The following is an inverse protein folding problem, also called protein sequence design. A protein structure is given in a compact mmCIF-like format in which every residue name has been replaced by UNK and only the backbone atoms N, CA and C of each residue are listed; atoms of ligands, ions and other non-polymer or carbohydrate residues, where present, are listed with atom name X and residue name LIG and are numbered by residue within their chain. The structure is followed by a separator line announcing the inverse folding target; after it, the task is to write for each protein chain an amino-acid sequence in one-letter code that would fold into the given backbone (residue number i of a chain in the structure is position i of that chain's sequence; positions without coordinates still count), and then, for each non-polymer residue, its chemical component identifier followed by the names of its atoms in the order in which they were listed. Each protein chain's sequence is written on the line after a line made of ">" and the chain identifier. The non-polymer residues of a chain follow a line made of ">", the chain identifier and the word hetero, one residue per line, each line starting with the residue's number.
data_IF_154959098705
#
_entry.id   IF_154959098705
#
_cell.length_a   1.000
_cell.length_b   1.000
_cell.length_c   1.000
_cell.angle_alpha   90.00
_cell.angle_beta   90.00
_cell.angle_gamma   90.00
#
_symmetry.space_group_name_H-M   'P 1'
#
loop_
_entity.id
_entity.type
_entity.pdbx_description
1 polymer ?
#
# COMPACT_ATOMS: atom_id res chain seq x y z
N UNK A 1 35.61 -5.55 -5.16
CA UNK A 1 35.17 -6.90 -6.21
C UNK A 1 34.10 -6.29 -7.08
N UNK A 2 34.88 -6.99 -8.17
CA UNK A 2 33.26 -6.44 -9.51
C UNK A 2 32.29 -7.83 -8.65
N UNK A 3 30.89 -6.68 -8.18
CA UNK A 3 30.18 -7.82 -8.25
C UNK A 3 29.70 -8.39 -9.67
N UNK A 4 29.96 -9.39 -10.03
CA UNK A 4 29.97 -10.42 -11.34
C UNK A 4 28.48 -11.23 -11.21
N UNK A 5 27.19 -9.85 -11.68
CA UNK A 5 26.25 -10.84 -11.62
C UNK A 5 26.26 -11.61 -13.12
N UNK A 6 26.00 -13.03 -12.59
CA UNK A 6 25.90 -13.61 -13.45
C UNK A 6 24.64 -14.04 -14.30
N UNK A 7 24.01 -13.22 -14.74
CA UNK A 7 22.88 -12.75 -15.57
C UNK A 7 22.46 -14.27 -16.10
N UNK A 8 22.65 -15.39 -16.33
CA UNK A 8 22.96 -16.30 -16.63
C UNK A 8 22.35 -17.42 -15.47
N UNK A 9 22.53 -16.86 -14.39
CA UNK A 9 21.84 -17.62 -13.37
C UNK A 9 20.68 -18.04 -13.00
N UNK A 10 20.38 -19.15 -13.10
CA UNK A 10 18.62 -19.74 -12.62
C UNK A 10 17.98 -18.99 -11.91
N UNK A 11 16.72 -18.86 -12.20
CA UNK A 11 16.28 -17.96 -11.17
C UNK A 11 15.96 -18.24 -9.60
N UNK A 12 16.28 -17.89 -9.17
CA UNK A 12 15.87 -18.50 -7.55
C UNK A 12 14.52 -18.56 -7.10
N UNK A 13 14.63 -19.95 -6.59
CA UNK A 13 13.27 -20.70 -6.17
C UNK A 13 12.35 -19.81 -5.90
N UNK A 14 11.42 -19.64 -6.52
CA UNK A 14 10.13 -18.50 -5.77
C UNK A 14 9.73 -18.94 -4.15
N UNK A 15 9.66 -18.18 -3.47
CA UNK A 15 9.29 -18.39 -1.99
C UNK A 15 7.68 -18.39 -2.23
N UNK A 16 7.09 -19.36 -1.74
CA UNK A 16 5.42 -19.33 -1.57
C UNK A 16 4.70 -18.38 -0.55
N UNK A 17 5.63 -17.90 0.50
CA UNK A 17 5.47 -17.55 1.22
C UNK A 17 6.69 -17.27 1.83
N UNK A 18 6.57 -15.43 2.57
CA UNK A 18 7.87 -14.71 3.50
C UNK A 18 7.47 -15.40 4.92
N UNK A 19 8.60 -15.64 5.36
CA UNK A 19 9.09 -15.83 6.58
C UNK A 19 8.12 -14.72 7.83
N UNK A 20 7.62 -15.49 8.69
CA UNK A 20 7.19 -14.23 9.51
C UNK A 20 7.91 -15.36 11.56
N UNK A 21 8.00 -14.01 11.96
CA UNK A 21 8.38 -14.41 13.58
C UNK A 21 7.38 -15.25 14.04
N UNK A 22 7.94 -16.35 14.66
CA UNK A 22 6.92 -17.10 15.33
C UNK A 22 5.84 -16.91 16.57
N UNK A 23 6.08 -15.35 16.71
CA UNK A 23 4.99 -14.81 17.62
C UNK A 23 3.91 -14.40 16.97
N UNK A 24 4.25 -14.12 15.57
CA UNK A 24 2.96 -13.45 14.14
C UNK A 24 1.88 -15.00 14.47
N UNK A 25 0.67 -14.81 15.23
CA UNK A 25 -0.27 -15.85 15.42
C UNK A 25 -1.06 -15.28 14.58
N UNK A 26 -1.05 -15.86 12.84
CA UNK A 26 -2.46 -15.60 11.67
C UNK A 26 -3.26 -17.00 12.26
N UNK A 27 -4.83 -16.15 11.99
CA UNK A 27 -5.83 -16.23 11.62
C UNK A 27 -6.85 -16.29 11.02
N UNK A 28 -7.77 -16.97 10.57
CA UNK A 28 -8.94 -16.47 9.47
C UNK A 28 -9.61 -15.27 9.88
N UNK A 29 -10.06 -14.32 9.06
CA UNK A 29 -10.28 -12.75 8.68
C UNK A 29 -11.38 -13.31 9.91
N UNK A 30 -12.28 -13.99 9.94
CA UNK A 30 -13.61 -13.77 11.09
C UNK A 30 -12.57 -14.00 12.75
N UNK A 31 -11.81 -14.45 12.79
CA UNK A 31 -10.86 -14.76 14.04
C UNK A 31 -10.00 -14.06 14.64
N UNK A 32 -10.22 -12.58 13.38
CA UNK A 32 -8.69 -11.77 14.08
C UNK A 32 -9.66 -10.63 14.89
N UNK A 33 -9.10 -10.08 15.77
CA UNK A 33 -9.09 -9.16 17.05
C UNK A 33 -10.34 -7.66 16.56
N UNK A 34 -11.13 -7.57 17.33
CA UNK A 34 -11.88 -6.40 17.32
C UNK A 34 -11.24 -5.53 16.93
N UNK A 35 -10.75 -4.75 16.38
CA UNK A 35 -10.11 -3.34 16.52
C UNK A 35 -10.41 -2.66 17.66
N UNK A 36 -12.03 -2.26 17.33
CA UNK A 36 -12.80 -1.15 18.64
C UNK A 36 -12.84 -0.01 17.77
N UNK A 37 -13.00 0.94 18.32
CA UNK A 37 -13.86 2.28 18.07
C UNK A 37 -12.08 3.55 18.25
N UNK A 38 -11.32 2.81 19.16
CA UNK A 38 -9.68 3.41 19.58
C UNK A 38 -10.39 4.42 21.13
N UNK A 39 -11.00 3.87 22.20
CA UNK A 39 -11.76 4.43 23.18
C UNK A 39 -10.72 4.33 23.85
N UNK A 40 -10.99 2.60 24.07
CA UNK A 40 -10.10 1.84 24.95
C UNK A 40 -8.35 1.96 24.17
N UNK A 41 -7.41 1.75 25.85
CA UNK A 41 -5.77 1.40 25.28
C UNK A 41 -6.11 0.18 24.49
N UNK A 42 -6.67 -0.64 24.86
CA UNK A 42 -6.37 -2.58 24.04
C UNK A 42 -7.05 -2.12 22.27
N UNK A 43 -7.81 -1.14 22.55
CA UNK A 43 -8.55 -0.66 21.08
C UNK A 43 -7.50 -0.01 20.15
N UNK A 44 -7.07 0.86 20.71
CA UNK A 44 -5.48 1.60 19.84
C UNK A 44 -4.82 0.86 19.99
N UNK A 45 -3.75 0.02 20.73
CA UNK A 45 -3.33 -1.42 20.62
C UNK A 45 -3.52 -2.11 19.17
N UNK A 46 -4.56 -2.60 19.57
CA UNK A 46 -5.25 -3.28 18.35
C UNK A 46 -5.38 -2.63 16.82
N UNK A 47 -6.06 -1.34 16.49
CA UNK A 47 -5.74 -0.36 15.47
C UNK A 47 -3.98 -0.58 14.94
N UNK A 48 -3.52 -0.34 16.28
CA UNK A 48 -1.78 -0.14 15.67
C UNK A 48 -1.41 -1.48 15.14
N UNK A 49 -1.60 -2.94 16.23
CA UNK A 49 -0.92 -3.71 15.62
C UNK A 49 -1.46 -4.31 14.45
N UNK A 50 -2.83 -3.83 13.94
CA UNK A 50 -2.72 -4.70 12.72
C UNK A 50 -2.76 -3.76 11.36
N UNK A 51 -2.21 -2.10 11.97
CA UNK A 51 -1.51 -1.22 10.54
C UNK A 51 -0.46 -1.57 10.41
N UNK A 52 0.95 -2.12 11.87
CA UNK A 52 1.94 -2.71 11.30
C UNK A 52 2.00 -4.11 10.98
N UNK A 53 0.90 -5.04 11.04
CA UNK A 53 0.86 -5.97 10.37
C UNK A 53 0.78 -5.83 9.11
N UNK A 54 -0.40 -4.48 8.31
CA UNK A 54 -0.42 -4.40 6.91
C UNK A 54 1.12 -4.02 6.70
N UNK A 55 1.65 -2.83 6.72
CA UNK A 55 3.13 -2.75 6.67
C UNK A 55 3.77 -4.22 6.54
N UNK A 56 4.19 -4.99 7.34
CA UNK A 56 5.04 -6.25 7.11
C UNK A 56 4.60 -6.83 6.20
N UNK A 57 3.42 -6.74 5.71
CA UNK A 57 2.92 -7.50 4.22
C UNK A 57 3.41 -6.66 3.02
N UNK A 58 3.10 -5.15 3.52
CA UNK A 58 3.36 -4.48 2.33
C UNK A 58 5.24 -4.35 1.51
N UNK A 59 5.52 -4.93 3.26
CA UNK A 59 7.03 -5.04 2.49
C UNK A 59 7.35 -5.95 1.95
N UNK A 60 6.89 -7.01 1.79
CA UNK A 60 6.84 -8.48 1.15
C UNK A 60 6.39 -8.27 -0.23
N UNK A 61 5.24 -7.59 -0.03
CA UNK A 61 4.58 -7.30 -1.11
C UNK A 61 5.53 -6.72 -2.39
N UNK A 62 6.37 -5.52 -1.84
CA UNK A 62 7.22 -5.05 -2.84
C UNK A 62 8.12 -5.78 -3.38
N UNK A 63 8.73 -6.77 -2.17
CA UNK A 63 9.92 -7.27 -2.54
C UNK A 63 9.87 -8.45 -3.72
N UNK A 64 8.09 -8.85 -3.28
CA UNK A 64 7.75 -9.93 -3.93
C UNK A 64 7.36 -9.78 -5.69
N UNK A 65 7.09 -8.00 -6.21
CA UNK A 65 6.56 -8.14 -7.17
C UNK A 65 7.86 -7.99 -8.44
N UNK A 66 9.00 -7.10 -7.44
CA UNK A 66 10.36 -7.42 -8.06
C UNK A 66 11.22 -8.50 -8.23
N UNK A 67 11.10 -9.30 -7.28
CA UNK A 67 11.83 -10.61 -7.49
C UNK A 67 10.44 -11.46 -8.16
N UNK A 68 9.61 -11.48 -8.45
CA UNK A 68 8.71 -12.75 -9.12
C UNK A 68 8.61 -12.16 -10.97
N UNK A 69 8.23 -10.92 -10.82
CA UNK A 69 8.05 -10.36 -11.86
C UNK A 69 8.90 -9.52 -12.48
N UNK A 70 9.79 -8.67 -11.50
CA UNK A 70 10.45 -7.88 -12.62
C UNK A 70 11.53 -8.31 -13.61
N UNK A 71 12.14 -8.83 -13.78
CA UNK A 71 13.13 -9.83 -14.94
C UNK A 71 12.15 -10.66 -15.78
N UNK A 72 11.06 -11.07 -15.23
CA UNK A 72 10.60 -12.21 -16.43
C UNK A 72 9.48 -11.63 -17.43
N UNK A 73 9.06 -10.37 -16.36
CA UNK A 73 8.23 -9.50 -17.51
C UNK A 73 9.04 -8.47 -18.29
N UNK A 74 10.28 -8.45 -18.14
CA UNK A 74 11.26 -7.61 -18.55
C UNK A 74 10.75 -6.25 -18.03
N UNK A 75 10.27 -5.60 -16.82
CA UNK A 75 10.58 -4.23 -16.89
C UNK A 75 11.43 -3.59 -16.69
N UNK A 76 11.02 -2.12 -16.85
CA UNK A 76 12.36 -1.41 -17.03
C UNK A 76 12.99 -1.11 -15.71
N UNK A 77 14.38 -0.10 -15.16
CA UNK A 77 15.09 -0.03 -14.38
C UNK A 77 13.81 0.47 -13.61
N UNK A 78 13.20 1.66 -13.56
CA UNK A 78 12.26 2.81 -12.75
C UNK A 78 11.48 1.31 -12.15
N UNK A 79 10.65 0.80 -12.29
CA UNK A 79 9.80 0.24 -11.68
C UNK A 79 10.76 -0.70 -10.77
N UNK A 80 12.01 -1.48 -10.46
CA UNK A 80 12.76 -2.20 -9.43
C UNK A 80 12.62 -0.94 -8.54
N UNK A 81 13.39 0.47 -9.07
CA UNK A 81 13.56 1.88 -7.89
C UNK A 81 12.36 2.13 -7.68
N UNK A 82 10.90 2.27 -8.05
CA UNK A 82 9.67 2.42 -7.57
C UNK A 82 9.64 1.13 -6.44
N UNK A 83 9.35 0.28 -7.10
CA UNK A 83 9.26 -1.05 -5.46
C UNK A 83 10.33 -0.80 -4.37
N UNK A 84 11.72 -0.77 -4.52
CA UNK A 84 12.57 -0.43 -4.08
C UNK A 84 12.26 0.47 -2.72
N UNK A 85 11.98 1.76 -3.31
CA UNK A 85 11.26 2.99 -2.63
C UNK A 85 9.85 2.89 -1.77
N UNK A 86 8.98 2.00 -1.74
CA UNK A 86 8.17 1.91 -0.93
C UNK A 86 8.25 0.25 -0.42
N UNK A 87 8.82 -0.18 -0.56
CA UNK A 87 9.65 -1.90 0.62
C UNK A 87 10.66 -0.92 1.40
N UNK A 88 11.29 0.62 1.29
CA UNK A 88 11.63 1.13 2.44
C UNK A 88 10.80 1.96 3.29
N UNK A 89 9.87 2.63 2.15
CA UNK A 89 8.67 3.27 3.54
C UNK A 89 8.11 2.63 4.35
N UNK A 90 7.77 1.34 3.73
CA UNK A 90 6.51 0.27 4.42
C UNK A 90 7.47 -0.20 5.79
N UNK A 91 9.05 -0.62 5.29
CA UNK A 91 9.69 -0.87 6.49
C UNK A 91 9.89 0.28 7.54
N UNK A 92 10.42 1.46 7.30
CA UNK A 92 9.90 2.71 7.99
C UNK A 92 8.72 2.77 8.69
N UNK A 93 7.74 2.58 8.33
CA UNK A 93 6.59 3.01 8.85
C UNK A 93 6.24 1.76 9.71
N UNK A 94 6.38 -0.12 9.68
CA UNK A 94 6.46 -0.74 10.19
C UNK A 94 7.21 -0.10 11.41
N UNK A 95 8.44 0.02 11.60
CA UNK A 95 9.20 0.18 12.38
C UNK A 95 9.04 1.24 13.46
N UNK A 96 8.26 2.53 12.90
CA UNK A 96 7.66 3.26 13.90
C UNK A 96 6.62 2.89 14.25
N UNK A 97 5.18 2.51 13.83
CA UNK A 97 4.29 1.72 14.22
C UNK A 97 4.63 0.42 15.51
N UNK A 98 5.98 -0.61 15.16
CA UNK A 98 6.34 -1.22 16.17
C UNK A 98 6.86 -0.32 17.77
N UNK A 99 7.55 0.91 16.87
CA UNK A 99 7.33 1.51 18.63
C UNK A 99 6.66 1.96 18.75
N UNK A 100 5.40 2.29 18.44
CA UNK A 100 4.65 2.88 19.00
C UNK A 100 3.78 2.05 19.91
N UNK A 101 3.56 1.03 19.44
CA UNK A 101 3.14 -0.46 20.29
C UNK A 101 4.28 -0.63 21.28
N UNK A 102 5.26 -0.50 21.18
CA UNK A 102 5.89 -0.77 22.71
C UNK A 102 5.53 0.40 24.04
N UNK A 103 5.27 1.95 23.25
CA UNK A 103 5.21 2.90 24.02
C UNK A 103 4.02 2.69 24.79
N UNK A 104 3.17 1.95 24.11
CA UNK A 104 2.03 1.85 24.72
C UNK A 104 1.43 0.08 25.68
N UNK A 105 2.83 0.07 25.54
CA UNK A 105 3.16 -1.57 26.54
C UNK A 105 2.55 -2.78 25.75
N UNK A 106 2.60 -2.78 24.70
CA UNK A 106 2.55 -4.17 23.62
C UNK A 106 3.70 -4.13 22.69
N UNK A 107 3.45 -5.27 21.77
CA UNK A 107 4.37 -5.20 20.68
C UNK A 107 3.80 -6.17 19.54
N UNK A 108 4.47 -5.75 18.34
CA UNK A 108 4.41 -6.50 17.10
C UNK A 108 4.22 -7.96 17.71
N UNK A 109 3.24 -8.88 17.09
CA UNK A 109 2.51 -10.00 17.27
C UNK A 109 2.23 -10.39 18.87
N UNK A 110 1.99 -9.52 19.68
CA UNK A 110 1.37 -9.46 20.89
C UNK A 110 -0.31 -10.47 20.42
N UNK A 111 -0.86 -9.66 19.54
CA UNK A 111 -2.11 -9.69 18.78
C UNK A 111 -2.23 -10.73 17.95
N UNK A 112 -3.28 -11.65 17.42
CA UNK A 112 -3.41 -12.62 16.15
C UNK A 112 -3.53 -11.24 15.05
N UNK A 113 -3.32 -11.46 13.86
CA UNK A 113 -3.95 -11.14 12.89
C UNK A 113 -4.28 -12.22 11.84
N UNK A 114 -4.43 -11.58 10.71
CA UNK A 114 -5.29 -12.30 9.63
C UNK A 114 -4.23 -12.12 8.07
N UNK A 115 -4.32 -12.76 7.02
CA UNK A 115 -3.23 -12.83 6.19
C UNK A 115 -4.03 -12.47 4.49
N UNK A 116 -5.43 -11.68 5.00
CA UNK A 116 -6.15 -11.36 3.89
C UNK A 116 -5.06 -11.03 2.64
N UNK A 117 -4.27 -10.00 2.86
CA UNK A 117 -3.30 -9.36 1.81
C UNK A 117 -2.13 -10.67 0.86
N UNK A 118 -2.06 -11.46 2.05
CA UNK A 118 -1.31 -12.69 1.32
C UNK A 118 -1.83 -14.18 0.47
N UNK A 119 -3.01 -13.94 1.03
CA UNK A 119 -4.09 -14.46 0.40
C UNK A 119 -4.10 -14.12 -1.02
N UNK A 120 -4.09 -12.77 -1.49
CA UNK A 120 -4.43 -12.37 -2.27
C UNK A 120 -3.49 -12.21 -3.22
N UNK A 121 -1.96 -12.11 -2.55
CA UNK A 121 -0.67 -12.23 -3.79
C UNK A 121 -0.97 -13.59 -4.10
N UNK A 122 -1.46 -14.60 -2.93
CA UNK A 122 -1.26 -16.34 -4.02
C UNK A 122 -2.26 -16.38 -4.96
N UNK A 123 -3.17 -15.68 -4.95
CA UNK A 123 -4.23 -15.39 -6.00
C UNK A 123 -3.35 -15.06 -7.33
N UNK A 124 -3.01 -14.15 -7.01
CA UNK A 124 -2.39 -12.55 -8.32
C UNK A 124 -0.53 -13.31 -8.59
N UNK A 125 -0.04 -14.85 -7.60
CA UNK A 125 1.27 -14.84 -7.90
C UNK A 125 1.60 -15.05 -9.33
N UNK A 126 0.85 -15.33 -10.62
CA UNK A 126 1.20 -15.86 -11.53
C UNK A 126 0.66 -14.76 -12.82
N UNK A 127 0.21 -13.54 -12.47
CA UNK A 127 -0.14 -12.35 -13.24
C UNK A 127 0.82 -11.00 -12.32
N UNK A 128 1.66 -10.81 -13.11
CA UNK A 128 2.22 -9.13 -12.98
C UNK A 128 0.66 -8.17 -12.92
N UNK A 129 0.04 -8.25 -13.93
CA UNK A 129 -1.02 -7.30 -13.96
C UNK A 129 -1.89 -7.51 -12.85
N UNK A 130 -2.79 -8.75 -12.42
CA UNK A 130 -3.21 -8.71 -11.49
C UNK A 130 -2.67 -8.71 -9.80
N UNK A 131 -1.11 -8.87 -9.63
CA UNK A 131 -0.71 -8.34 -8.57
C UNK A 131 -0.80 -6.83 -8.50
N UNK A 132 -0.58 -6.25 -9.61
CA UNK A 132 -0.50 -4.49 -9.47
C UNK A 132 -1.52 -4.01 -9.22
N UNK A 133 -2.40 -4.63 -9.89
CA UNK A 133 -4.09 -4.12 -9.56
C UNK A 133 -4.50 -4.47 -8.53
N UNK A 134 -4.36 -5.59 -7.76
CA UNK A 134 -4.97 -5.91 -6.68
C UNK A 134 -3.92 -5.42 -5.54
N UNK A 135 -3.04 -5.99 -5.35
CA UNK A 135 -2.18 -5.44 -4.02
C UNK A 135 -2.20 -3.58 -4.57
N UNK A 136 -0.90 -3.57 -5.25
CA UNK A 136 -0.78 -2.30 -5.41
C UNK A 136 -1.57 -0.75 -6.18
N UNK A 137 -3.06 -0.85 -6.54
CA UNK A 137 -4.03 0.01 -6.69
C UNK A 137 -4.86 -0.07 -5.41
N UNK A 138 -5.64 -1.42 -5.34
CA UNK A 138 -7.03 -1.55 -5.26
C UNK A 138 -6.58 -1.41 -3.39
N UNK A 139 -5.39 -2.11 -2.56
CA UNK A 139 -5.06 -2.67 -1.14
C UNK A 139 -4.57 -0.69 -0.67
N UNK A 140 -4.02 -0.57 -1.53
CA UNK A 140 -3.02 0.57 -1.47
C UNK A 140 -4.30 1.47 -1.38
N UNK A 141 -4.73 2.00 -2.32
CA UNK A 141 -6.39 2.81 -2.64
C UNK A 141 -7.02 2.94 -1.56
N UNK A 142 -7.51 1.93 -0.79
CA UNK A 142 -7.69 0.99 0.18
C UNK A 142 -7.66 1.89 1.71
N UNK A 143 -6.00 1.79 1.61
CA UNK A 143 -5.31 2.50 2.81
C UNK A 143 -5.93 4.18 2.86
N UNK A 144 -5.66 4.55 1.79
CA UNK A 144 -6.24 6.22 1.71
C UNK A 144 -7.48 6.41 2.05
N UNK A 145 -8.45 5.54 1.94
CA UNK A 145 -9.38 5.76 2.37
C UNK A 145 -10.13 5.76 3.70
N UNK A 146 -9.32 4.63 4.40
CA UNK A 146 -9.30 4.21 5.75
C UNK A 146 -8.55 5.24 6.98
N UNK A 147 -7.50 5.64 6.12
CA UNK A 147 -6.53 6.24 7.04
C UNK A 147 -6.58 7.41 8.00
N UNK A 148 -7.77 8.35 7.29
CA UNK A 148 -8.11 9.94 7.27
C UNK A 148 -9.24 8.77 8.90
N UNK A 149 -10.41 8.44 8.74
CA UNK A 149 -10.95 7.55 9.56
C UNK A 149 -10.14 7.50 11.22
N UNK A 150 -9.21 6.87 10.95
CA UNK A 150 -8.14 5.75 11.30
C UNK A 150 -7.64 7.54 12.60
N UNK A 151 -6.94 8.35 12.02
CA UNK A 151 -6.33 9.38 12.23
C UNK A 151 -7.52 10.29 13.38
N UNK A 152 -8.75 10.73 12.87
CA UNK A 152 -9.99 11.09 13.78
C UNK A 152 -9.88 10.23 14.40
N UNK A 153 -10.22 9.00 14.95
CA UNK A 153 -10.33 8.50 16.01
C UNK A 153 -9.21 8.53 16.58
N UNK A 154 -7.89 8.63 16.80
CA UNK A 154 -7.19 8.76 17.29
C UNK A 154 -6.98 10.09 18.39
N UNK A 155 -7.39 11.43 17.65
CA UNK A 155 -7.35 11.95 18.24
C UNK A 155 -8.64 12.59 19.01
N UNK A 156 -9.74 11.93 18.62
CA UNK A 156 -11.12 12.06 19.53
C UNK A 156 -10.68 11.50 20.62
N UNK A 157 -9.87 10.57 20.90
CA UNK A 157 -9.80 9.93 22.21
C UNK A 157 -8.17 10.09 23.12
N UNK A 158 -7.85 10.98 22.44
CA UNK A 158 -6.52 11.82 23.27
C UNK A 158 -4.93 11.31 22.36
N UNK A 159 -5.13 10.42 21.40
CA UNK A 159 -3.61 9.75 21.17
C UNK A 159 -3.23 10.30 20.17
N UNK A 160 -2.95 11.67 20.00
CA UNK A 160 -2.27 12.91 19.08
C UNK A 160 -0.88 12.19 19.10
N UNK A 161 -0.11 11.59 19.16
CA UNK A 161 1.00 10.70 18.60
C UNK A 161 0.80 9.60 17.91
N UNK A 162 0.00 8.80 18.09
CA UNK A 162 -0.54 8.09 16.91
C UNK A 162 -1.19 8.75 15.81
N UNK A 163 -1.87 9.44 15.86
CA UNK A 163 -2.72 9.89 15.14
C UNK A 163 -1.54 11.27 14.33
N UNK A 164 -0.78 11.70 14.59
CA UNK A 164 0.20 12.89 14.25
C UNK A 164 1.14 11.52 13.39
N UNK A 165 1.85 10.38 13.67
CA UNK A 165 2.72 9.74 12.91
C UNK A 165 1.72 8.62 11.38
N UNK A 166 0.55 8.85 12.10
CA UNK A 166 -0.51 8.72 10.25
C UNK A 166 -0.56 9.19 9.59
N UNK A 167 -1.09 11.00 10.12
CA UNK A 167 -1.13 12.07 9.36
C UNK A 167 -0.30 12.83 8.84
N UNK A 168 1.15 12.65 9.29
CA UNK A 168 2.44 13.50 8.97
C UNK A 168 3.64 12.85 8.22
N UNK A 169 3.58 10.98 8.50
CA UNK A 169 4.58 10.46 7.92
C UNK A 169 3.53 9.15 6.76
N UNK A 170 3.22 8.42 7.34
CA UNK A 170 2.37 7.35 6.66
C UNK A 170 1.11 7.76 6.09
N UNK A 171 0.36 8.55 5.98
CA UNK A 171 -0.41 8.63 4.94
C UNK A 171 0.27 9.82 3.73
N UNK A 172 0.63 10.75 3.63
CA UNK A 172 1.57 11.34 2.65
C UNK A 172 2.39 10.19 1.78
N UNK A 173 2.97 9.34 1.99
CA UNK A 173 3.68 8.49 1.75
C UNK A 173 2.72 7.21 0.78
N UNK A 174 1.76 6.99 1.58
CA UNK A 174 0.27 6.12 1.01
C UNK A 174 -0.23 6.29 -0.86
N UNK A 175 0.27 7.70 -0.51
CA UNK A 175 -0.43 8.79 -2.07
C UNK A 175 0.35 8.36 -3.13
N UNK A 176 1.74 7.88 -2.49
CA UNK A 176 3.23 7.88 -3.57
C UNK A 176 3.39 6.22 -3.85
N UNK A 177 2.67 5.29 -2.91
CA UNK A 177 2.49 3.90 -3.17
C UNK A 177 1.49 3.76 -4.37
N UNK A 178 0.51 4.00 -4.08
CA UNK A 178 -0.82 4.27 -4.79
C UNK A 178 -0.48 4.52 -6.30
N UNK A 179 0.31 6.10 -6.21
CA UNK A 179 0.71 5.74 -7.65
C UNK A 179 1.80 5.34 -8.40
N UNK A 180 2.50 4.03 -7.27
CA UNK A 180 3.32 3.40 -7.95
C UNK A 180 2.70 2.42 -8.93
N UNK A 181 1.56 1.61 -8.61
CA UNK A 181 0.61 0.83 -8.62
C UNK A 181 0.15 1.04 -10.02
N UNK A 182 -0.04 2.49 -9.61
CA UNK A 182 -1.84 3.14 -10.70
C UNK A 182 -0.27 3.58 -12.44
N UNK A 183 0.75 3.52 -12.07
CA UNK A 183 1.42 3.53 -13.10
C UNK A 183 1.98 2.55 -13.79
N UNK A 184 2.23 1.60 -13.08
CA UNK A 184 2.95 0.46 -13.23
C UNK A 184 2.06 -0.54 -14.03
N UNK A 185 0.72 -0.68 -13.60
CA UNK A 185 -0.43 -1.48 -14.29
C UNK A 185 -0.32 -0.37 -15.76
N UNK A 186 -0.38 0.74 -15.90
CA UNK A 186 -1.23 1.97 -16.70
C UNK A 186 0.23 1.59 -17.63
N UNK A 187 1.17 1.48 -17.33
CA UNK A 187 2.68 0.92 -18.48
C UNK A 187 2.80 0.02 -19.06
N UNK A 188 2.37 -1.19 -18.16
CA UNK A 188 1.86 -2.70 -18.85
C UNK A 188 1.22 -2.60 -20.19
N UNK A 189 -0.11 -1.87 -19.79
CA UNK A 189 -1.56 -1.58 -20.81
C UNK A 189 -1.14 -1.05 -21.86
N UNK A 190 -0.18 -0.30 -21.42
CA UNK A 190 0.11 0.82 -23.33
C UNK A 190 1.61 -0.13 -23.50
N UNK A 191 2.06 -1.16 -23.02
CA UNK A 191 3.35 -1.81 -23.63
C UNK A 191 2.82 -3.28 -23.89
N UNK A 192 1.57 -3.65 -23.81
CA UNK A 192 0.89 -4.72 -24.37
C UNK A 192 -0.15 -4.53 -26.11
N UNK A 193 0.15 -2.86 -26.39
CA UNK A 193 -1.07 -2.33 -26.99
C UNK A 193 -2.21 -2.44 -26.87
N UNK A 194 -2.94 -2.62 -26.19
CA UNK A 194 -4.15 -3.23 -25.67
C UNK A 194 -4.43 -4.50 -26.31
N UNK A 195 -3.43 -5.50 -26.39
CA UNK A 195 -3.80 -6.88 -27.05
C UNK A 195 -4.11 -8.16 -25.96
N UNK A 196 -5.31 -7.40 -24.80
CA UNK A 196 -6.62 -8.31 -24.29
C UNK A 196 -7.66 -8.30 -24.39
N UNK A 197 -7.89 -9.27 -25.19
CA UNK A 197 -9.37 -10.02 -25.07
C UNK A 197 -10.32 -8.49 -24.86
N UNK A 198 -10.77 -8.04 -25.76
CA UNK A 198 -12.45 -7.97 -26.18
C UNK A 198 -13.35 -9.12 -26.14
N UNK A 199 -14.04 -9.53 -25.24
CA UNK A 199 -14.89 -9.90 -25.15
C UNK A 199 -15.44 -10.57 -26.29
N UNK A 200 -15.46 -11.34 -27.25
CA UNK A 200 -16.18 -11.51 -28.53
C UNK A 200 -17.54 -11.04 -29.16
N UNK A 201 -18.05 -10.43 -28.26
CA UNK A 201 -19.19 -9.54 -28.20
C UNK A 201 -19.85 -8.19 -28.20
N UNK A 202 -18.17 -7.75 -27.94
CA UNK A 202 -18.73 -6.27 -27.80
C UNK A 202 -18.36 -5.71 -29.50
N UNK A 203 -18.79 -4.72 -30.11
CA UNK A 203 -18.34 -3.92 -31.11
C UNK A 203 -17.12 -2.80 -30.83
N UNK A 204 -16.17 -2.73 -31.69
CA UNK A 204 -15.23 -2.26 -31.47
C UNK A 204 -15.33 -0.74 -31.09
N UNK A 205 -15.46 0.03 -29.94
CA UNK A 205 -15.46 1.31 -29.57
C UNK A 205 -14.31 1.64 -29.66
N UNK A 206 -14.10 2.60 -30.46
CA UNK A 206 -13.04 3.24 -30.25
C UNK A 206 -12.79 3.83 -28.74
N UNK A 207 -12.30 3.25 -27.73
CA UNK A 207 -11.70 4.22 -26.70
C UNK A 207 -10.39 4.87 -26.26
N UNK A 208 -10.46 5.97 -25.71
CA UNK A 208 -8.97 6.23 -25.53
C UNK A 208 -8.16 5.68 -24.42
N UNK A 209 -7.15 6.02 -24.68
CA UNK A 209 -6.05 4.89 -23.83
C UNK A 209 -6.33 4.87 -22.37
N UNK A 210 -6.93 6.07 -21.87
CA UNK A 210 -7.41 6.09 -20.47
C UNK A 210 -8.46 5.52 -20.09
N UNK A 211 -9.76 5.38 -21.10
CA UNK A 211 -10.37 4.56 -20.72
C UNK A 211 -10.02 2.84 -21.25
N UNK A 212 -9.67 2.87 -22.13
CA UNK A 212 -8.82 1.39 -21.95
C UNK A 212 -8.24 1.02 -21.11
N UNK A 213 -7.54 1.51 -20.36
CA UNK A 213 -6.75 1.20 -19.12
C UNK A 213 -7.66 0.82 -18.05
N UNK A 214 -8.77 1.87 -17.39
CA UNK A 214 -10.01 1.41 -16.97
C UNK A 214 -10.91 0.39 -16.90
N UNK A 215 -11.30 0.17 -18.33
CA UNK A 215 -11.50 -0.86 -18.78
C UNK A 215 -10.99 -2.69 -18.19
N UNK A 216 -10.05 -2.34 -18.87
CA UNK A 216 -8.75 -3.35 -18.42
C UNK A 216 -8.52 -3.49 -17.18
N UNK A 217 -8.72 -2.77 -15.98
CA UNK A 217 -8.77 -2.39 -14.52
C UNK A 217 -10.24 -3.00 -13.87
N UNK A 218 -11.11 -3.07 -14.41
CA UNK A 218 -12.58 -3.57 -14.20
C UNK A 218 -12.44 -4.52 -14.21
N UNK A 219 -11.88 -5.33 -15.60
CA UNK A 219 -11.98 -7.17 -15.96
C UNK A 219 -11.17 -7.89 -14.72
N UNK A 220 -9.81 -7.11 -14.60
CA UNK A 220 -8.91 -7.61 -13.16
C UNK A 220 -9.47 -7.73 -12.27
N UNK A 221 -9.83 -6.66 -11.76
CA UNK A 221 -10.59 -6.39 -10.22
C UNK A 221 -11.91 -7.19 -9.98
N UNK A 222 -13.15 -7.32 -11.07
CA UNK A 222 -13.82 -8.62 -11.12
C UNK A 222 -13.21 -10.07 -10.88
N UNK A 223 -12.67 -10.31 -11.56
CA UNK A 223 -11.60 -11.70 -11.20
C UNK A 223 -11.20 -12.00 -10.35
N UNK A 224 -10.18 -10.79 -9.98
CA UNK A 224 -8.97 -11.42 -8.77
C UNK A 224 -9.67 -10.74 -7.45
N UNK A 225 -10.68 -10.22 -7.04
CA UNK A 225 -10.89 -9.11 -6.29
C UNK A 225 -12.20 -10.00 -5.74
N UNK A 226 -12.37 -10.37 -4.56
CA UNK A 226 -13.69 -10.82 -4.03
C UNK A 226 -14.51 -9.79 -3.08
N UNK A 227 -15.82 -9.48 -3.95
CA UNK A 227 -16.63 -8.41 -3.25
C UNK A 227 -16.37 -7.39 -4.15
N UNK A 228 -16.87 -6.06 -3.44
CA UNK A 228 -17.06 -4.86 -3.98
C UNK A 228 -16.02 -3.83 -3.43
N UNK A 229 -15.62 -2.53 -4.35
CA UNK A 229 -14.60 -1.48 -3.80
C UNK A 229 -15.58 -0.52 -2.69
N UNK A 230 -15.60 -0.82 -1.60
CA UNK A 230 -16.40 -0.32 -0.36
C UNK A 230 -16.30 1.50 -0.44
N UNK A 231 -17.49 2.24 -0.59
CA UNK A 231 -17.05 3.66 -0.43
C UNK A 231 -17.05 3.69 1.25
N UNK A 232 -17.30 4.98 2.13
CA UNK A 232 -16.53 5.98 0.75
C UNK A 232 -14.93 6.42 0.39
N UNK A 233 -15.14 6.78 -1.07
CA UNK A 233 -13.55 6.98 -1.32
C UNK A 233 -12.64 8.21 -0.97
N UNK A 234 -11.72 8.10 -0.77
CA UNK A 234 -11.04 9.33 -0.40
C UNK A 234 -10.47 9.67 -2.09
N UNK A 235 -11.61 10.81 -2.73
CA UNK A 235 -11.12 11.07 -4.41
C UNK A 235 -10.15 12.07 -4.15
N UNK A 236 -9.74 12.89 -3.87
CA UNK A 236 -8.88 13.74 -3.63
C UNK A 236 -7.24 13.01 -3.14
N UNK A 237 -7.32 11.72 -2.07
CA UNK A 237 -5.49 11.35 -2.08
C UNK A 237 -5.87 10.34 -3.30
N UNK A 238 -6.66 9.77 -3.61
CA UNK A 238 -6.67 8.80 -5.50
C UNK A 238 -6.25 9.39 -6.84
N UNK A 239 -6.70 10.99 -6.80
CA UNK A 239 -6.80 11.50 -7.51
C UNK A 239 -5.20 12.19 -7.70
N UNK A 240 -4.81 12.45 -6.59
CA UNK A 240 -3.29 12.47 -6.48
C UNK A 240 -2.12 11.79 -6.81
N UNK A 241 -2.77 10.46 -6.39
CA UNK A 241 -2.19 9.33 -7.59
C UNK A 241 -2.16 8.92 -8.44
N UNK A 242 -3.12 9.47 -9.20
CA UNK A 242 -3.84 9.33 -10.77
C UNK A 242 -4.65 8.43 -10.53
N UNK A 243 -5.22 7.99 -9.66
CA UNK A 243 -6.77 6.93 -9.65
C UNK A 243 -7.54 8.01 -9.95
N UNK A 244 -8.04 7.79 -10.88
CA UNK A 244 -9.69 8.56 -11.46
C UNK A 244 -10.65 7.87 -10.94
N UNK A 245 -11.56 8.60 -10.74
CA UNK A 245 -12.98 8.03 -10.25
C UNK A 245 -13.78 6.76 -11.15
N UNK A 246 -13.82 6.73 -12.84
CA UNK A 246 -13.59 5.73 -13.66
C UNK A 246 -13.26 4.97 -13.22
N UNK A 247 -11.70 4.37 -12.81
CA UNK A 247 -11.38 3.22 -12.55
C UNK A 247 -12.09 2.39 -11.24
N UNK A 248 -12.84 3.28 -10.54
CA UNK A 248 -12.90 2.13 -9.03
C UNK A 248 -14.79 2.57 -8.91
N UNK A 249 -15.32 3.85 -9.08
CA UNK A 249 -16.75 3.75 -8.64
C UNK A 249 -17.71 3.14 -9.72
N UNK A 250 -17.28 2.40 -10.72
CA UNK A 250 -18.31 1.36 -11.59
C UNK A 250 -17.61 0.08 -10.54
N UNK A 251 -16.76 -0.29 -9.95
CA UNK A 251 -16.70 -1.41 -9.10
C UNK A 251 -17.38 -1.22 -7.58
N UNK A 252 -18.22 -0.42 -7.66
CA UNK A 252 -18.90 -0.29 -6.60
C UNK A 252 -20.14 -0.75 -5.75
N UNK A 253 -20.40 -1.44 -6.79
CA UNK A 253 -21.74 -2.23 -7.03
C UNK A 253 -21.94 -3.51 -7.54
N UNK A 254 -22.38 -4.10 -7.49
CA UNK A 254 -21.95 -5.58 -7.41
C UNK A 254 -23.27 -5.50 -8.55
N UNK A 255 -22.50 -6.22 -10.08
CA UNK A 255 -23.75 -6.09 -10.69
C UNK A 255 -23.74 -7.61 -11.28
N UNK A 256 -23.51 -8.30 -10.58
CA UNK A 256 -23.73 -10.13 -10.33
C UNK A 256 -24.54 -10.12 -9.54
N UNK A 257 -25.48 -9.69 -8.85
CA UNK A 257 -26.10 -9.73 -7.75
C UNK A 257 -27.92 -9.05 -8.44
N UNK A 258 -27.43 -8.26 -9.35
CA UNK A 258 -28.55 -7.97 -10.76
C UNK A 258 -28.81 -9.05 -12.19
N UNK A 259 -27.86 -9.81 -12.34
CA UNK A 259 -27.92 -11.18 -13.28
C UNK A 259 -28.59 -12.06 -12.85
N UNK A 260 -28.51 -12.70 -11.55
CA UNK A 260 -28.64 -13.78 -10.73
C UNK A 260 -30.50 -13.46 -10.65
N UNK A 261 -30.98 -11.91 -10.41
CA UNK A 261 -31.88 -11.30 -9.84
C UNK A 261 -32.89 -11.59 -11.75
N UNK A 262 -32.12 -11.53 -12.34
CA UNK A 262 -32.88 -11.14 -14.05
C UNK A 262 -33.01 -12.35 -14.17
N UNK A 263 -32.10 -13.71 -14.25
CA UNK A 263 -32.56 -15.30 -14.32
C UNK A 263 -33.69 -16.09 -13.68
N UNK A 264 -33.11 -15.44 -12.07
CA UNK A 264 -34.82 -15.71 -11.57
C UNK A 264 -36.21 -15.44 -12.09
N UNK A 265 -36.23 -14.12 -12.51
CA UNK A 265 -37.27 -13.48 -13.37
C UNK A 265 -37.41 -14.29 -14.45
N UNK A 266 -36.51 -14.44 -15.35
CA UNK A 266 -36.76 -15.52 -16.24
C UNK A 266 -37.16 -16.90 -16.27
N UNK A 267 -36.83 -17.42 -15.07
CA UNK A 267 -37.40 -18.92 -14.84
C UNK A 267 -39.11 -18.82 -14.12
N UNK A 268 -39.64 -17.76 -13.71
CA UNK A 268 -40.64 -17.37 -12.89
C UNK A 268 -42.08 -17.22 -13.92
N UNK A 269 -41.62 -16.89 -15.57
CA UNK A 269 -42.77 -16.28 -16.40
C UNK A 269 -43.84 -17.60 -16.93
N UNK A 270 -44.72 -17.90 -15.92
CA UNK A 270 -45.48 -18.42 -16.24
C UNK A 270 -46.49 -18.79 -15.34
N UNK A 271 -47.54 -17.80 -14.62
CA UNK A 271 -49.27 -17.81 -14.36
C UNK A 271 -49.59 -16.34 -14.38
N UNK A 272 -50.65 -16.02 -14.88
CA UNK A 272 -51.47 -14.82 -15.42
C UNK A 272 -52.14 -14.41 -13.90
N UNK A 273 -52.47 -13.79 -13.41
CA UNK A 273 -53.58 -12.41 -12.94
C UNK A 273 -53.56 -11.22 -12.22
N UNK A 274 -54.59 -10.64 -13.01
CA UNK A 274 -54.91 -9.22 -12.10
C UNK A 274 -54.92 -9.23 -11.21
N UNK A 275 -54.72 -7.45 -10.89
CA UNK A 275 -55.74 -6.66 -9.97
C UNK A 275 -55.28 -5.80 -8.87
N UNK A 276 -55.30 -4.14 -8.97
CA UNK A 276 -55.88 -3.25 -8.60
C UNK A 276 -54.74 -2.46 -7.57
N UNK A 277 -54.87 -1.02 -6.87
CA UNK A 277 -54.33 -0.29 -6.94
C UNK A 277 -54.09 -0.33 -5.42
N UNK A 278 -52.85 0.85 -4.64
CA UNK A 278 -52.92 1.10 -3.74
C UNK A 278 -51.67 1.62 -3.24
N UNK A 279 -52.02 3.03 -2.73
CA UNK A 279 -51.10 4.27 -2.47
C UNK A 279 -50.01 3.50 -1.52
N UNK A 280 -49.11 4.53 -1.27
CA UNK A 280 -48.08 4.72 -0.13
C UNK A 280 -46.90 5.79 -0.05
N UNK A 281 -46.92 5.97 1.14
CA UNK A 281 -46.82 7.33 1.23
C UNK A 281 -45.40 8.26 1.23
N UNK A 282 -44.73 9.39 0.60
CA UNK A 282 -43.47 9.62 0.81
C UNK A 282 -42.98 9.04 2.43
N UNK A 283 -41.28 9.56 2.48
CA UNK A 283 -40.98 10.04 4.07
C UNK A 283 -39.74 10.39 3.63
N UNK A 284 -40.06 11.57 4.14
CA UNK A 284 -38.37 12.62 3.89
C UNK A 284 -37.35 12.07 4.89
N UNK A 285 -35.96 12.03 4.18
CA UNK A 285 -34.95 11.86 5.14
C UNK A 285 -33.57 13.48 4.67
N UNK A 286 -33.99 14.39 5.19
CA UNK A 286 -32.85 15.53 5.43
C UNK A 286 -31.73 14.97 6.18
N UNK A 287 -30.56 15.40 5.64
CA UNK A 287 -29.77 16.29 4.95
C UNK A 287 -29.05 16.49 6.34
N UNK A 288 -27.53 16.36 6.51
CA UNK A 288 -26.36 17.06 7.09
C UNK A 288 -25.45 16.86 5.75
N UNK A 289 -24.79 17.66 4.94
CA UNK A 289 -24.18 17.46 4.13
C UNK A 289 -23.79 19.18 3.72
N UNK A 290 -22.97 19.87 4.82
CA UNK A 290 -22.83 21.40 4.67
C UNK A 290 -21.95 21.71 5.46
N UNK A 291 -20.47 21.42 6.05
CA UNK A 291 -19.61 22.32 6.86
C UNK A 291 -18.33 22.22 6.65
N UNK A 292 -17.56 21.30 5.96
CA UNK A 292 -16.06 20.77 5.71
C UNK A 292 -15.82 21.49 4.90
N UNK A 293 -16.01 22.49 4.03
CA UNK A 293 -16.13 23.00 2.54
C UNK A 293 -15.21 24.54 3.16
N UNK A 294 -14.15 25.13 4.35
CA UNK A 294 -14.16 26.13 3.95
C UNK A 294 -12.51 26.01 5.07
N UNK A 295 -11.49 25.87 4.79
CA UNK A 295 -9.97 25.18 5.26
C UNK A 295 -8.98 25.09 4.45
N UNK A 296 -9.21 24.12 2.88
CA UNK A 296 -8.30 23.88 2.30
C UNK A 296 -7.40 24.54 0.70
N UNK A 297 -7.55 25.96 1.61
CA UNK A 297 -6.66 26.78 0.48
C UNK A 297 -5.04 26.97 0.78
N UNK A 298 -4.51 26.62 1.67
CA UNK A 298 -2.69 26.32 1.96
C UNK A 298 -2.10 25.27 1.74
N UNK A 299 -2.62 24.29 0.92
CA UNK A 299 -1.86 23.28 0.57
C UNK A 299 -1.42 23.14 -1.05
N UNK A 300 -1.91 24.10 -1.74
CA UNK A 300 -1.29 23.97 -2.86
C UNK A 300 0.69 24.09 -3.65
N UNK A 301 1.10 23.30 -2.95
CA UNK A 301 2.90 23.59 -2.61
C UNK A 301 2.94 22.57 -3.70
N UNK A 302 4.23 22.19 -4.73
CA UNK A 302 4.55 20.94 -5.08
C UNK A 302 5.77 20.35 -3.76
N UNK A 303 5.60 19.60 -3.58
CA UNK A 303 7.03 18.86 -2.51
C UNK A 303 8.10 18.33 -3.34
N UNK A 304 9.02 19.74 -3.47
CA UNK A 304 9.88 18.77 -4.16
C UNK A 304 11.09 17.57 -3.47
N UNK A 305 11.33 16.54 -4.18
CA UNK A 305 12.20 16.04 -3.36
C UNK A 305 13.60 16.11 -3.58
N UNK A 306 14.07 16.44 -2.43
CA UNK A 306 16.15 16.73 -1.94
C UNK A 306 16.10 15.92 -3.64
N UNK A 307 17.25 16.66 -4.23
CA UNK A 307 18.31 15.96 -5.76
C UNK A 307 19.50 15.58 -4.62
N UNK A 308 19.62 14.25 -3.76
CA UNK A 308 21.23 14.24 -4.51
C UNK A 308 22.30 14.98 -5.01
N UNK A 309 23.17 15.62 -4.79
CA UNK A 309 24.67 15.88 -5.32
C UNK A 309 24.44 17.04 -5.16
N UNK A 310 25.67 17.59 -4.67
CA UNK A 310 26.79 18.41 -4.78
C UNK A 310 27.84 18.57 -3.74
N UNK A 311 28.84 18.25 -3.62
CA UNK A 311 29.73 18.66 -1.93
C UNK A 311 30.24 19.25 -2.79
N UNK A 312 31.02 20.61 -1.87
CA UNK A 312 31.72 21.45 -2.36
C UNK A 312 31.86 23.08 -1.97
N UNK A 313 32.37 23.27 -1.20
CA UNK A 313 33.41 24.90 -0.78
C UNK A 313 32.39 25.74 -0.58
N UNK A 314 33.18 26.33 0.96
CA UNK A 314 32.89 27.83 1.20
C UNK A 314 32.74 28.38 2.48
N UNK A 315 34.20 29.15 3.26
CA UNK A 315 33.67 29.40 4.48
C UNK A 315 33.10 30.70 4.92
N UNK A 316 33.10 30.48 5.94
CA UNK A 316 32.40 32.32 6.86
C UNK A 316 31.23 32.37 7.69
N UNK A 317 31.73 32.73 8.86
CA UNK A 317 31.73 33.31 9.88
C UNK A 317 30.56 34.69 10.05
N UNK A 318 30.39 34.87 11.05
CA UNK A 318 30.71 34.90 12.25
C UNK A 318 29.55 35.50 13.43
N UNK A 319 29.21 35.11 14.36
CA UNK A 319 28.04 35.85 15.46
C UNK A 319 26.87 35.42 15.51
N UNK A 320 26.61 34.65 17.10
CA UNK A 320 26.79 35.26 18.21
C UNK A 320 26.30 35.82 19.21
N UNK A 321 25.19 35.08 19.65
CA UNK A 321 24.16 35.54 21.19
C UNK A 321 23.91 34.41 22.16
N UNK A 322 24.84 34.30 23.11
CA UNK A 322 24.24 32.93 24.15
C UNK A 322 23.06 32.94 25.18
N UNK A 323 22.48 31.81 25.70
CA UNK A 323 21.98 31.46 26.58
C UNK A 323 21.84 30.28 27.29
N UNK A 324 22.34 29.85 28.25
CA UNK A 324 22.97 28.28 28.89
C UNK A 324 21.77 27.48 29.57
N UNK A 325 21.86 26.42 29.31
CA UNK A 325 21.65 25.15 30.03
C UNK A 325 19.76 24.58 30.23
N UNK A 326 19.57 23.42 30.72
CA UNK A 326 20.75 21.95 31.07
C UNK A 326 20.24 20.97 30.15
N UNK A 327 21.17 20.02 29.30
CA UNK A 327 20.41 18.05 28.57
C UNK A 327 20.07 18.62 27.57
N UNK A 328 20.81 18.33 26.65
CA UNK A 328 21.37 18.03 25.13
C UNK A 328 20.63 16.94 24.76
N UNK A 329 19.58 16.32 24.64
CA UNK A 329 19.05 15.01 23.70
C UNK A 329 20.05 14.99 22.11
N UNK A 330 20.79 14.70 22.20
CA UNK A 330 21.23 14.77 20.90
C UNK A 330 20.66 14.32 19.86
N UNK A 331 19.93 14.64 18.87
CA UNK A 331 18.93 14.11 17.95
C UNK A 331 20.15 13.45 16.98
N UNK A 332 19.66 12.22 16.64
CA UNK A 332 20.90 11.61 15.96
C UNK A 332 20.62 11.88 14.19
N UNK A 333 21.51 12.18 13.75
CA UNK A 333 21.85 12.50 12.89
C UNK A 333 21.22 11.93 11.50
N UNK A 334 20.66 12.71 9.91
CA UNK A 334 20.68 12.37 8.81
C UNK A 334 21.30 10.56 8.57
N UNK A 335 20.82 9.68 8.87
CA UNK A 335 21.30 8.15 8.59
C UNK A 335 21.29 7.15 9.29
N UNK A 336 20.49 7.04 10.96
CA UNK A 336 19.99 6.26 12.02
C UNK A 336 18.75 6.29 12.09
N UNK A 337 18.66 5.39 11.19
CA UNK A 337 16.92 4.69 10.87
C UNK A 337 17.56 3.70 11.52
N UNK A 338 16.35 2.37 12.07
CA UNK A 338 16.61 1.63 13.30
C UNK A 338 17.24 0.65 11.86
N UNK A 339 18.50 0.15 12.13
CA UNK A 339 19.21 -0.47 11.27
C UNK A 339 18.77 -2.30 11.46
N UNK A 340 18.40 -2.82 10.29
CA UNK A 340 17.81 -4.25 10.65
C UNK A 340 19.09 -4.73 10.33
N UNK A 341 19.21 -5.74 11.40
CA UNK A 341 20.30 -6.37 11.92
C UNK A 341 20.39 -7.53 11.24
N UNK A 342 21.54 -8.47 10.79
CA UNK A 342 22.26 -9.14 10.26
C UNK A 342 21.62 -10.24 10.36
N UNK A 343 21.14 -10.77 11.21
CA UNK A 343 20.62 -11.62 11.49
C UNK A 343 19.19 -11.63 10.41
N UNK A 344 18.02 -10.47 10.68
CA UNK A 344 17.14 -10.32 9.55
C UNK A 344 17.43 -9.92 8.05
N UNK A 345 18.67 -10.00 8.11
CA UNK A 345 19.28 -9.50 6.33
C UNK A 345 19.25 -11.31 5.93
N UNK A 346 19.64 -12.22 7.01
CA UNK A 346 19.96 -13.76 7.01
C UNK A 346 18.99 -14.48 6.72
N UNK A 347 18.22 -13.78 7.27
CA UNK A 347 16.86 -14.78 7.62
C UNK A 347 15.42 -14.14 5.76
N UNK A 348 16.07 -13.36 5.38
CA UNK A 348 15.32 -12.72 4.42
C UNK A 348 15.49 -13.55 2.95
N UNK A 349 16.88 -13.46 3.09
CA UNK A 349 18.02 -14.06 2.13
C UNK A 349 17.82 -15.13 1.46
N UNK A 350 17.87 -16.47 2.61
CA UNK A 350 17.88 -17.66 2.35
C UNK A 350 19.05 -17.99 2.37
N UNK A 351 19.81 -18.93 1.38
CA UNK A 351 21.34 -19.91 1.17
C UNK A 351 22.18 -19.14 0.35
N UNK A 352 21.96 -17.29 0.18
CA UNK A 352 23.02 -16.22 -0.46
C UNK A 352 23.42 -15.83 1.03
N UNK A 353 24.08 -16.25 1.87
CA UNK A 353 24.00 -15.59 2.89
C UNK A 353 25.64 -15.82 3.56
N UNK A 354 26.29 -16.73 3.02
CA UNK A 354 27.53 -16.73 3.57
C UNK A 354 29.09 -16.59 3.00
N UNK A 355 28.91 -14.84 1.97
CA UNK A 355 30.22 -14.88 1.34
C UNK A 355 29.98 -13.05 2.04
N UNK A 356 30.35 -12.46 2.94
CA UNK A 356 29.93 -11.35 3.44
C UNK A 356 31.46 -11.09 5.06
N UNK A 357 32.00 -10.62 4.28
CA UNK A 357 33.70 -10.00 5.58
C UNK A 357 33.35 -8.58 6.18
N UNK A 358 33.47 -8.31 6.97
CA UNK A 358 33.46 -7.01 7.46
C UNK A 358 34.41 -6.09 6.87
N UNK A 359 34.24 -4.51 6.89
CA UNK A 359 35.12 -3.67 6.16
C UNK A 359 36.31 -3.32 7.38
N UNK A 360 36.73 -3.95 8.40
CA UNK A 360 37.84 -4.02 9.44
C UNK A 360 39.08 -4.82 8.99
N UNK A 361 38.85 -5.75 8.02
CA UNK A 361 39.77 -6.72 7.65
C UNK A 361 40.20 -5.93 5.91
N UNK A 362 39.90 -5.01 5.49
CA UNK A 362 41.13 -4.74 3.98
C UNK A 362 42.29 -3.79 4.37
N UNK A 363 43.19 -4.68 3.83
CA UNK A 363 44.63 -3.95 4.05
C UNK A 363 44.76 -2.76 2.95
N UNK A 364 45.17 -2.03 3.05
CA UNK A 364 45.34 -1.04 1.84
C UNK A 364 46.25 -1.29 1.23
N UNK A 365 46.28 -1.30 -0.59
CA UNK A 365 47.06 -2.04 -1.68
C UNK A 365 48.47 -0.96 -1.70
N UNK A 366 49.70 -2.16 -1.76
CA UNK A 366 50.76 -1.78 -1.85
C UNK A 366 51.34 -0.83 -2.77
N UNK A 367 52.21 0.04 -2.81
CA UNK A 367 52.19 1.58 -4.06
C UNK A 367 53.32 0.39 -4.93
N UNK A 368 52.78 0.66 -6.20
CA UNK A 368 54.14 -0.31 -7.25
C UNK A 368 55.66 0.70 -7.16
N UNK A 369 56.76 -0.18 -6.73
CA UNK A 369 57.83 0.49 -7.26
C UNK A 369 58.58 -0.04 -8.55
#
# INVERSE_FOLDING_TARGET
>A
MTVTHDLDAPAPRQLERPARDARVKLVEPSCAPRLGKGGSPESRVAILHSLAHIESWAIDLSWDAIARFGRAAKMPRKFFEDFLAVAADEARHFSLLAARLVELGSSYGALTAHDGLWESATETRDSLEARLVIEHCVHEARGLDVLPGTIAKFRRFGDDPSADLLEHVIYPEEITHCAAGVRWFTYLQNRMGGALVVDDDDEEEELDDAARVAKRFHVVVRKHFKGILKPPFNDEARSRAGFQREWYEPLSVDDRAGAEKAGAKAGAGAVTESTTDGKGSETKVAGVGESIAKKTDEFRKPIARPRLDDAGTGMGGVGGSSWDGPGKVQRPGPGEGPQISEAQWRAYLGEFGDSFVPHSQVQPPRSPG
#
